data_IF_886456826240
#
_entry.id   IF_886456826240
#
_cell.length_a   1.000
_cell.length_b   1.000
_cell.length_c   1.000
_cell.angle_alpha   90.00
_cell.angle_beta   90.00
_cell.angle_gamma   90.00
#
_symmetry.space_group_name_H-M   'P 1'
#
loop_
_entity.id
_entity.type
_entity.pdbx_description
1 polymer ?
#
# COMPACT_ATOMS: atom_id res chain seq x y z
N UNK A 1 66.52 0.95 2.33
CA UNK A 1 65.44 -0.19 1.55
C UNK A 1 64.47 0.95 1.34
N UNK A 2 63.86 0.52 0.25
CA UNK A 2 62.73 1.57 -0.03
C UNK A 2 61.19 0.66 0.17
N UNK A 3 60.52 1.21 1.16
CA UNK A 3 58.95 0.64 0.99
C UNK A 3 58.43 1.70 0.69
N UNK A 4 58.07 1.92 -0.46
CA UNK A 4 56.80 2.67 -1.07
C UNK A 4 55.68 2.13 -0.35
N UNK A 5 54.39 2.77 -0.53
CA UNK A 5 52.77 2.82 -0.77
C UNK A 5 52.30 1.59 0.60
N UNK A 6 52.19 2.31 1.37
CA UNK A 6 50.77 2.49 2.87
C UNK A 6 49.68 3.29 2.55
N UNK A 7 49.21 3.64 1.01
CA UNK A 7 48.37 4.35 0.68
C UNK A 7 47.42 3.70 -0.01
N UNK A 8 47.13 2.92 -0.23
CA UNK A 8 46.70 1.97 -1.01
C UNK A 8 45.44 1.67 -0.40
N UNK A 9 45.17 1.02 0.93
CA UNK A 9 43.88 0.78 1.45
C UNK A 9 43.02 1.48 2.27
N UNK A 10 42.93 2.79 1.58
CA UNK A 10 41.53 3.77 1.85
C UNK A 10 40.91 3.79 1.22
N UNK A 11 41.20 3.47 -0.41
CA UNK A 11 40.65 3.32 -1.49
C UNK A 11 39.01 2.63 -2.29
N UNK A 12 40.10 0.99 -1.70
CA UNK A 12 39.29 0.34 -1.98
C UNK A 12 38.03 -0.10 -1.15
N UNK A 13 37.68 0.46 0.46
CA UNK A 13 36.22 0.77 1.21
C UNK A 13 35.42 1.60 0.91
N UNK A 14 36.00 2.88 0.14
CA UNK A 14 35.16 3.72 -0.13
C UNK A 14 34.13 3.61 -1.69
N UNK A 15 34.74 2.19 -2.28
CA UNK A 15 33.86 1.77 -3.22
C UNK A 15 33.34 1.03 -2.88
N UNK A 16 32.81 0.60 -1.96
CA UNK A 16 31.54 -0.57 -1.39
C UNK A 16 30.19 -0.13 -0.76
N UNK A 17 31.00 1.31 -0.22
CA UNK A 17 29.58 1.93 0.32
C UNK A 17 28.36 2.79 -0.85
N UNK A 18 29.28 2.67 -2.28
CA UNK A 18 28.48 3.22 -3.33
C UNK A 18 27.29 2.47 -3.84
N UNK A 19 27.10 1.19 -3.59
CA UNK A 19 26.46 0.17 -4.23
C UNK A 19 25.08 -0.14 -3.34
N UNK A 20 25.08 0.15 -2.15
CA UNK A 20 23.65 -0.31 -1.23
C UNK A 20 22.12 0.14 -1.65
N UNK A 21 22.46 1.31 -2.82
CA UNK A 21 21.37 2.05 -2.66
C UNK A 21 20.29 1.97 -3.66
N UNK A 22 19.76 0.47 -3.49
CA UNK A 22 18.41 0.30 -4.44
C UNK A 22 17.33 0.23 -3.48
N UNK A 23 16.67 1.73 -3.50
CA UNK A 23 15.71 2.11 -3.07
C UNK A 23 14.67 1.45 -3.54
N UNK A 24 13.49 -0.19 -2.97
CA UNK A 24 12.36 -0.24 -3.41
C UNK A 24 11.43 0.22 -3.49
N UNK A 25 11.35 0.73 -4.96
CA UNK A 25 10.25 1.50 -5.29
C UNK A 25 9.04 0.72 -4.90
N UNK A 26 8.32 1.65 -3.84
CA UNK A 26 6.56 0.90 -3.53
C UNK A 26 5.82 0.73 -4.72
N UNK A 27 5.58 -0.67 -4.93
CA UNK A 27 4.66 -0.73 -5.72
C UNK A 27 3.53 0.13 -5.73
N UNK A 28 2.98 0.69 -7.28
CA UNK A 28 2.32 1.75 -7.27
C UNK A 28 0.68 1.32 -6.84
N UNK A 29 0.09 1.56 -6.09
CA UNK A 29 -1.57 0.90 -5.73
C UNK A 29 -2.75 1.60 -5.96
N UNK A 30 -3.85 1.27 -6.06
CA UNK A 30 -5.32 2.19 -6.66
C UNK A 30 -6.44 1.45 -5.94
N UNK A 31 -7.54 2.08 -5.46
CA UNK A 31 -8.32 1.84 -5.42
C UNK A 31 -9.64 1.19 -6.65
N UNK A 32 -10.43 0.32 -6.61
CA UNK A 32 -11.00 -0.29 -7.61
C UNK A 32 -12.39 -0.16 -6.61
N UNK A 33 -13.68 0.76 -7.02
CA UNK A 33 -15.07 0.55 -5.93
C UNK A 33 -16.01 0.00 -6.68
N UNK A 34 -17.09 -0.67 -5.89
CA UNK A 34 -18.16 -1.30 -6.34
C UNK A 34 -18.98 -0.55 -5.35
N UNK A 35 -20.36 -0.13 -6.22
CA UNK A 35 -21.44 0.26 -5.38
C UNK A 35 -22.00 -0.69 -5.05
N UNK A 36 -23.37 -0.29 -3.99
CA UNK A 36 -23.95 -0.94 -3.36
C UNK A 36 -23.76 -2.47 -2.98
N UNK A 37 -22.14 -2.44 -3.14
CA UNK A 37 -21.52 -3.59 -2.62
C UNK A 37 -21.06 -3.90 -1.41
N UNK A 38 -20.81 -5.18 -0.67
CA UNK A 38 -19.84 -5.47 0.70
C UNK A 38 -18.92 -6.26 0.34
N UNK A 39 -17.47 -6.42 1.01
CA UNK A 39 -16.65 -7.34 0.95
C UNK A 39 -17.13 -7.87 2.85
N UNK A 40 -17.78 -8.90 2.29
CA UNK A 40 -18.02 -9.58 4.16
C UNK A 40 -16.34 -9.99 4.65
N UNK A 41 -16.38 -9.92 6.12
CA UNK A 41 -15.06 -10.19 6.85
C UNK A 41 -13.61 -9.68 6.62
N UNK A 42 -12.59 -10.70 7.43
CA UNK A 42 -11.28 -10.10 7.08
C UNK A 42 -11.26 -8.50 7.54
N UNK A 43 -12.03 -8.07 8.57
CA UNK A 43 -11.89 -6.94 9.27
C UNK A 43 -10.39 -6.21 10.19
N UNK A 44 -9.72 -5.28 9.52
CA UNK A 44 -8.74 -5.09 10.67
C UNK A 44 -9.24 -4.47 11.56
N UNK A 45 -9.86 -3.05 11.16
CA UNK A 45 -10.64 -2.14 11.83
C UNK A 45 -11.46 -1.71 11.13
N UNK A 46 -12.52 -0.81 12.03
CA UNK A 46 -13.66 0.23 11.70
C UNK A 46 -13.31 1.74 11.49
N UNK A 47 -13.04 2.71 10.94
CA UNK A 47 -13.02 3.87 11.00
C UNK A 47 -14.01 4.56 11.22
N UNK A 48 -14.54 5.34 11.76
CA UNK A 48 -15.55 6.13 12.34
C UNK A 48 -15.77 7.54 11.45
N UNK A 49 -16.85 8.42 11.36
CA UNK A 49 -16.77 9.81 10.64
C UNK A 49 -16.07 9.81 9.97
N UNK A 50 -15.55 9.46 9.15
CA UNK A 50 -14.65 9.81 7.84
C UNK A 50 -15.25 9.75 6.41
N UNK A 51 -14.85 10.44 5.32
CA UNK A 51 -15.40 10.27 3.61
C UNK A 51 -15.09 8.95 3.04
N UNK A 52 -15.30 8.39 2.11
CA UNK A 52 -15.43 7.80 1.37
C UNK A 52 -13.41 7.74 0.92
N UNK A 53 -13.52 9.44 1.05
CA UNK A 53 -12.16 9.25 0.33
C UNK A 53 -10.52 8.98 1.10
N UNK A 54 -11.45 9.54 2.69
CA UNK A 54 -10.45 9.16 3.83
C UNK A 54 -10.95 7.70 4.22
N UNK A 55 -11.35 7.28 3.77
CA UNK A 55 -11.09 5.18 3.78
C UNK A 55 -10.33 4.93 2.91
N UNK A 56 -10.65 5.24 1.31
CA UNK A 56 -9.45 4.76 0.49
C UNK A 56 -8.22 5.51 0.88
N UNK A 57 -7.96 6.69 1.29
CA UNK A 57 -6.51 6.81 1.49
C UNK A 57 -6.28 6.40 2.18
N UNK A 58 -7.18 6.11 3.62
CA UNK A 58 -6.52 4.63 4.85
C UNK A 58 -5.86 3.43 4.26
N UNK A 59 -6.67 2.98 3.75
CA UNK A 59 -6.51 1.59 2.87
C UNK A 59 -5.50 1.70 1.59
N UNK A 60 -4.80 2.57 1.29
CA UNK A 60 -4.26 2.96 0.51
C UNK A 60 -2.59 3.12 1.12
N UNK A 61 -2.62 4.01 2.42
CA UNK A 61 -1.75 4.11 3.36
C UNK A 61 -1.61 3.21 4.35
N UNK A 62 -2.38 2.03 4.60
CA UNK A 62 -2.07 0.52 5.24
C UNK A 62 -1.96 -0.61 4.34
N UNK A 63 -0.50 -1.40 4.35
CA UNK A 63 0.16 -1.97 3.44
C UNK A 63 -0.55 -3.36 3.65
N UNK A 64 -0.96 -3.17 5.10
CA UNK A 64 -2.61 -4.86 5.36
C UNK A 64 -3.91 -4.54 4.06
N UNK A 65 -3.68 -3.58 4.28
CA UNK A 65 -5.35 -3.02 3.70
C UNK A 65 -5.34 -3.72 2.59
N UNK A 66 -6.67 -4.57 1.92
CA UNK A 66 -6.84 -5.27 0.98
C UNK A 66 -8.09 -5.07 -0.12
N UNK A 67 -8.60 -4.24 0.90
CA UNK A 67 -10.34 -3.64 0.79
C UNK A 67 -10.79 -3.26 1.81
N UNK A 68 -11.91 -2.28 1.80
CA UNK A 68 -12.66 -1.85 2.31
C UNK A 68 -14.28 -1.85 2.56
N UNK A 69 -14.85 -1.73 2.87
CA UNK A 69 -16.81 -1.54 2.66
C UNK A 69 -16.69 -0.39 3.55
N UNK A 70 -17.54 0.56 2.74
CA UNK A 70 -17.64 2.10 3.39
C UNK A 70 -19.13 2.35 3.66
N UNK A 71 -19.79 2.61 4.75
CA UNK A 71 -21.46 3.00 4.34
C UNK A 71 -21.74 4.79 4.57
N UNK A 72 -22.13 5.18 3.48
CA UNK A 72 -21.73 6.88 3.69
C UNK A 72 -22.90 7.09 4.55
N UNK A 73 -24.49 6.21 5.35
CA UNK A 73 -25.28 6.55 5.71
C UNK A 73 -24.69 6.92 7.41
N UNK A 74 -23.81 5.71 7.67
CA UNK A 74 -23.25 6.03 9.19
C UNK A 74 -21.58 6.25 8.97
N UNK A 75 -20.72 6.70 7.95
CA UNK A 75 -19.55 7.14 7.65
C UNK A 75 -18.85 6.28 8.31
N UNK A 76 -19.04 5.21 8.57
CA UNK A 76 -17.87 4.26 9.08
C UNK A 76 -17.67 3.42 7.36
N UNK A 77 -15.83 3.27 7.77
CA UNK A 77 -14.75 2.68 7.03
C UNK A 77 -14.24 1.41 7.96
N UNK A 78 -15.23 0.20 7.19
CA UNK A 78 -14.62 -1.00 7.58
C UNK A 78 -13.43 -1.49 6.83
N UNK A 79 -11.99 -1.58 6.89
CA UNK A 79 -10.65 -1.90 6.05
C UNK A 79 -10.66 -3.23 6.72
N UNK A 80 -10.36 -3.98 5.34
CA UNK A 80 -10.06 -5.42 5.09
C UNK A 80 -8.69 -5.68 4.89
N UNK A 81 -7.98 -7.03 5.60
CA UNK A 81 -6.73 -7.98 5.44
C UNK A 81 -6.80 -8.24 4.07
N UNK A 82 -8.11 -8.67 4.07
CA UNK A 82 -8.04 -9.65 2.55
C UNK A 82 -9.90 -9.00 1.88
N UNK A 83 -9.84 -10.18 0.56
CA UNK A 83 -11.80 -10.03 0.48
C UNK A 83 -11.73 -11.13 -0.83
N UNK A 84 -13.24 -12.00 -0.19
CA UNK A 84 -13.68 -12.97 -1.47
C UNK A 84 -14.60 -12.46 -1.97
N UNK A 85 -15.59 -12.67 -2.13
CA UNK A 85 -16.93 -12.73 -3.02
C UNK A 85 -17.36 -10.90 -2.28
N UNK A 86 -17.58 -10.13 -3.42
CA UNK A 86 -18.51 -9.10 -3.73
C UNK A 86 -19.99 -9.57 -3.21
N UNK A 87 -19.96 -9.14 -2.28
CA UNK A 87 -22.10 -9.50 -2.14
C UNK A 87 -22.28 -7.70 -2.69
N UNK A 88 -24.25 -8.08 -3.02
CA UNK A 88 -24.95 -7.09 -3.11
C UNK A 88 -25.25 -6.47 -1.65
N UNK A 89 -24.88 -5.40 -1.44
CA UNK A 89 -25.69 -4.55 -0.18
C UNK A 89 -25.80 -3.03 -0.72
N UNK A 90 -27.16 -2.65 -0.69
CA UNK A 90 -27.65 -0.93 -1.01
C UNK A 90 -27.49 -0.65 -0.44
N UNK A 91 -26.46 0.60 -1.01
CA UNK A 91 -26.21 1.58 -0.69
C UNK A 91 -24.53 2.11 0.61
N UNK A 92 -24.16 0.60 0.64
CA UNK A 92 -22.57 0.59 0.70
C UNK A 92 -21.95 0.62 -0.72
N UNK A 93 -20.09 1.00 -0.55
CA UNK A 93 -19.08 1.10 -1.14
C UNK A 93 -18.32 0.53 -1.42
N UNK A 94 -17.81 -1.03 -1.75
CA UNK A 94 -16.93 -1.95 -1.47
C UNK A 94 -15.93 -1.04 -2.26
N UNK A 95 -14.57 -1.36 -1.63
CA UNK A 95 -13.48 -1.01 -2.70
C UNK A 95 -11.90 -2.20 -2.43
N UNK A 96 -11.64 -2.28 -3.75
CA UNK A 96 -10.03 -3.09 -3.45
C UNK A 96 -9.40 -2.81 -3.77
N UNK A 97 -7.91 -3.34 -3.36
CA UNK A 97 -6.84 -2.57 -3.66
C UNK A 97 -6.20 -3.35 -4.25
N UNK A 98 -6.05 -2.87 -6.32
CA UNK A 98 -5.31 -3.43 -7.07
C UNK A 98 -3.37 -2.48 -7.06
N UNK A 99 -2.36 -3.87 -7.87
CA UNK A 99 -1.33 -2.52 -8.43
C UNK A 99 -1.59 -2.48 -9.18
N UNK A 100 -0.89 -1.12 -9.54
CA UNK A 100 -1.06 -0.52 -10.73
C UNK A 100 0.39 -1.42 -11.35
N UNK A 101 0.13 -2.09 -12.16
CA UNK A 101 1.68 -3.20 -12.86
C UNK A 101 2.07 -1.62 -13.60
N UNK A 102 3.54 -0.81 -13.47
CA UNK A 102 4.13 -0.09 -14.33
C UNK A 102 3.79 0.27 -15.82
N UNK A 103 2.93 0.44 -16.13
CA UNK A 103 2.67 0.82 -17.95
C UNK A 103 3.51 2.19 -18.40
N UNK A 104 4.93 1.50 -18.88
CA UNK A 104 5.25 2.59 -19.61
C UNK A 104 4.49 3.13 -20.90
N UNK A 105 4.30 4.39 -20.61
CA UNK A 105 3.36 5.53 -21.64
C UNK A 105 4.76 5.49 -22.75
#
# INVERSE_FOLDING_TARGET
MAMRAARSLSILFLLFFAWSGVGQAAEARRVVTSDNSDYFGFDLRSDQNVSLDQCKATCLGDPACRAFTYNPKAKWCFLKSDYNTLKPFKGAVAGKVINVEGDPD
#
